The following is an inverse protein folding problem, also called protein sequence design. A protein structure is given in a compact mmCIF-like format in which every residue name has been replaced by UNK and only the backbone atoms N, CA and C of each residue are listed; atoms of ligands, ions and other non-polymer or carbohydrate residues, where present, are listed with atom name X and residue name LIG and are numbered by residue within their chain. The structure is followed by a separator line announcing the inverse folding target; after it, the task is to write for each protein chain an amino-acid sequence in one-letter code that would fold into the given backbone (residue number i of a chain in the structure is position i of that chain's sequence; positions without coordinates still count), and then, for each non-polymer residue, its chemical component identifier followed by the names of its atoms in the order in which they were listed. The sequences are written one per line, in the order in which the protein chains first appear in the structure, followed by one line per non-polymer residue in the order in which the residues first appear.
data_IF_028525375422
#
_entry.id   IF_028525375422
#
_cell.length_a   1.000
_cell.length_b   1.000
_cell.length_c   1.000
_cell.angle_alpha   90.00
_cell.angle_beta   90.00
_cell.angle_gamma   90.00
#
_symmetry.space_group_name_H-M   'P 1'
#
loop_
_entity.id
_entity.type
_entity.pdbx_description
1 polymer ?
#
# COMPACT_ATOMS: atom_id res chain seq x y z
N UNK A 1 0.88 13.11 1.72
CA UNK A 1 -0.52 12.81 1.72
C UNK A 1 -0.39 11.10 0.80
N UNK A 2 1.06 10.15 0.90
CA UNK A 2 0.62 9.24 0.12
C UNK A 2 0.54 8.73 -1.30
N UNK A 3 0.98 7.79 -1.63
CA UNK A 3 1.14 7.43 -2.80
C UNK A 3 -0.22 8.19 -4.08
N UNK A 4 -1.36 7.91 -3.46
CA UNK A 4 -2.43 7.76 -4.03
C UNK A 4 -2.98 6.51 -4.92
N UNK A 5 -4.17 6.89 -5.16
CA UNK A 5 -4.70 5.06 -5.76
C UNK A 5 -4.24 5.29 -7.58
N UNK A 6 -4.27 4.02 -8.13
CA UNK A 6 -4.42 4.10 -9.86
C UNK A 6 -5.52 3.20 -10.03
N UNK A 7 -6.42 2.98 -9.01
CA UNK A 7 -7.77 1.92 -9.16
C UNK A 7 -8.96 2.25 -8.02
N UNK A 8 -9.95 2.15 -9.16
CA UNK A 8 -11.05 1.95 -7.54
C UNK A 8 -11.06 1.14 -6.53
N UNK A 9 -11.65 1.49 -5.36
CA UNK A 9 -11.95 0.60 -4.60
C UNK A 9 -12.67 -0.94 -4.98
N UNK A 10 -13.38 -0.93 -5.56
CA UNK A 10 -14.38 -1.60 -6.58
C UNK A 10 -13.84 -2.25 -7.47
N UNK A 11 -12.36 -1.56 -8.32
CA UNK A 11 -11.84 -2.45 -9.51
C UNK A 11 -11.05 -3.35 -8.63
N UNK A 12 -10.06 -2.81 -7.24
CA UNK A 12 -9.36 -3.58 -6.40
C UNK A 12 -9.90 -4.76 -5.98
N UNK A 13 -11.33 -4.75 -5.19
CA UNK A 13 -11.99 -6.50 -4.91
C UNK A 13 -12.49 -7.06 -6.09
N UNK A 14 -11.99 -6.90 -6.89
CA UNK A 14 -12.58 -7.95 -8.10
C UNK A 14 -10.98 -8.51 -8.98
N UNK A 15 -10.14 -8.05 -8.59
CA UNK A 15 -8.64 -8.52 -9.06
C UNK A 15 -7.79 -8.88 -7.82
N UNK A 16 -7.98 -8.54 -6.72
CA UNK A 16 -7.11 -8.52 -5.45
C UNK A 16 -7.86 -9.54 -4.59
N UNK A 17 -7.81 -11.13 -4.18
CA UNK A 17 -7.99 -11.45 -2.83
C UNK A 17 -6.97 -11.25 -1.77
N UNK A 18 -8.23 -10.79 -0.59
CA UNK A 18 -7.79 -10.44 0.40
C UNK A 18 -7.08 -11.08 1.42
N UNK A 19 -7.24 -12.65 1.40
CA UNK A 19 -6.35 -13.52 1.74
C UNK A 19 -5.39 -13.28 0.91
N UNK A 20 -5.10 -13.89 -0.52
CA UNK A 20 -3.48 -13.37 -1.05
C UNK A 20 -2.71 -12.67 -0.58
N UNK A 21 -3.33 -11.56 -0.69
CA UNK A 21 -2.80 -10.16 -0.29
C UNK A 21 -1.81 -10.09 0.77
N UNK A 22 -2.92 -10.88 2.07
CA UNK A 22 -2.14 -10.82 3.28
C UNK A 22 -1.49 -12.10 3.21
N UNK A 23 -1.17 -13.50 2.74
CA UNK A 23 -0.25 -13.81 2.93
C UNK A 23 1.04 -13.71 1.46
N UNK A 24 0.79 -12.72 0.89
CA UNK A 24 1.97 -12.12 0.22
C UNK A 24 2.48 -11.08 0.90
N UNK A 25 2.06 -10.32 1.66
CA UNK A 25 2.95 -9.46 2.73
C UNK A 25 3.29 -10.31 3.84
N UNK A 26 3.01 -11.50 4.20
CA UNK A 26 3.13 -12.15 5.65
C UNK A 26 4.42 -12.56 4.90
N UNK A 27 4.63 -12.95 4.05
CA UNK A 27 5.75 -13.86 3.16
C UNK A 27 7.04 -12.60 2.96
N UNK A 28 6.50 -11.09 3.33
CA UNK A 28 7.47 -10.39 2.96
C UNK A 28 7.61 -9.74 4.62
N UNK A 29 7.21 -10.13 5.73
CA UNK A 29 7.47 -9.87 7.19
C UNK A 29 6.51 -9.43 7.35
N UNK A 30 5.70 -9.02 6.88
CA UNK A 30 4.77 -7.60 7.46
C UNK A 30 2.95 -8.72 7.78
N UNK A 31 2.63 -8.42 8.91
CA UNK A 31 1.55 -9.18 9.69
C UNK A 31 0.79 -8.11 9.55
N UNK A 32 -0.65 -8.54 8.81
CA UNK A 32 -1.90 -7.84 8.61
C UNK A 32 -3.02 -8.26 9.58
N UNK A 33 -3.51 -7.20 10.77
CA UNK A 33 -5.01 -7.59 11.30
C UNK A 33 -5.88 -6.32 10.53
N UNK A 34 -7.05 -6.81 10.03
CA UNK A 34 -7.87 -6.18 9.42
C UNK A 34 -9.38 -7.15 10.02
N UNK A 35 -10.48 -5.69 9.90
CA UNK A 35 -11.50 -6.18 9.99
C UNK A 35 -12.58 -7.28 9.26
N UNK A 36 -12.30 -7.03 8.10
CA UNK A 36 -12.51 -8.26 6.69
C UNK A 36 -11.37 -8.25 6.00
N UNK A 37 -10.75 -9.59 5.00
CA UNK A 37 -10.83 -9.75 3.89
C UNK A 37 -10.75 -8.69 2.94
N UNK A 38 -12.34 -8.09 2.70
CA UNK A 38 -12.56 -7.36 1.88
C UNK A 38 -11.87 -5.59 1.74
N UNK A 39 -11.44 -5.32 3.09
CA UNK A 39 -10.86 -4.06 3.49
C UNK A 39 -8.93 -4.44 2.79
N UNK A 40 -8.60 -5.52 3.36
CA UNK A 40 -7.23 -5.76 2.68
C UNK A 40 -7.53 -5.71 0.92
N UNK A 41 -8.38 -6.29 0.35
CA UNK A 41 -8.49 -6.34 -1.03
C UNK A 41 -8.48 -4.92 -1.73
N UNK A 42 -9.20 -3.75 -1.12
CA UNK A 42 -9.45 -2.77 -1.30
C UNK A 42 -8.01 -1.76 -0.90
N UNK A 43 -7.48 -2.15 -0.29
CA UNK A 43 -6.20 -1.46 0.01
C UNK A 43 -5.05 -2.06 -0.47
N UNK A 44 -4.83 -3.61 -1.43
CA UNK A 44 -3.67 -4.20 -1.76
C UNK A 44 -2.39 -3.32 -2.32
N UNK A 45 -1.24 -3.41 -2.16
CA UNK A 45 -0.33 -2.61 -2.67
C UNK A 45 -0.69 -2.25 -4.06
N UNK A 46 -0.94 -3.02 -4.67
CA UNK A 46 -1.20 -2.64 -6.44
C UNK A 46 -2.27 -1.69 -6.73
N UNK A 47 -2.88 -1.66 -5.56
CA UNK A 47 -4.13 -0.62 -5.69
C UNK A 47 -3.59 1.00 -6.08
N UNK A 48 -2.74 1.16 -5.57
CA UNK A 48 -1.87 2.53 -5.71
C UNK A 48 -1.24 2.39 -6.33
N UNK A 49 -0.24 3.87 -6.77
CA UNK A 49 1.21 4.14 -7.02
C UNK A 49 2.60 4.16 -6.48
N UNK A 50 3.23 3.75 -6.90
CA UNK A 50 4.38 3.35 -6.03
C UNK A 50 4.75 5.05 -5.65
N UNK A 51 5.09 4.55 -4.34
CA UNK A 51 5.16 5.66 -3.82
C UNK A 51 7.03 6.15 -3.83
N UNK A 52 7.80 5.50 -3.88
CA UNK A 52 9.17 5.59 -4.11
C UNK A 52 9.11 6.81 -5.79
N UNK A 53 8.82 6.13 -6.24
CA UNK A 53 8.40 7.62 -7.24
C UNK A 53 7.92 8.37 -7.44
N UNK A 54 6.49 8.66 -6.51
CA UNK A 54 6.18 9.67 -6.13
C UNK A 54 7.25 10.84 -5.54
N UNK A 55 7.97 10.23 -4.33
CA UNK A 55 8.64 10.90 -3.51
C UNK A 55 10.17 11.11 -4.33
N UNK A 56 10.65 10.59 -5.29
CA UNK A 56 11.27 11.09 -6.34
C UNK A 56 11.52 11.93 -6.93
N UNK A 57 10.53 12.29 -7.71
CA UNK A 57 9.78 12.95 -8.39
C UNK A 57 9.64 14.43 -7.29
N UNK A 58 9.36 14.60 -6.33
CA UNK A 58 8.76 15.76 -5.20
C UNK A 58 10.17 16.03 -4.96
N UNK A 59 11.44 15.27 -4.68
CA UNK A 59 12.77 15.72 -4.58
C UNK A 59 13.09 16.35 -5.50
N UNK A 60 13.44 15.94 -6.61
CA UNK A 60 13.95 16.25 -8.45
C UNK A 60 13.53 17.73 -8.49
N UNK A 61 12.29 17.86 -8.23
CA UNK A 61 11.87 19.27 -8.11
C UNK A 61 12.11 20.03 -6.59
N UNK A 62 12.90 20.12 -5.90
CA UNK A 62 13.07 20.79 -4.83
C UNK A 62 12.24 20.86 -3.77
N UNK A 63 10.90 20.02 -4.30
CA UNK A 63 9.89 20.85 -3.34
C UNK A 63 9.71 20.21 -1.61
N UNK A 64 10.64 19.06 -1.53
CA UNK A 64 10.91 18.09 -0.39
C UNK A 64 12.23 18.02 -0.03
N UNK A 65 12.97 17.58 0.61
CA UNK A 65 14.01 16.84 1.29
C UNK A 65 13.76 15.11 2.19
N UNK A 66 14.11 14.22 0.88
CA UNK A 66 13.90 12.85 1.70
C UNK A 66 15.12 12.65 2.67
N UNK A 67 14.28 12.45 4.08
CA UNK A 67 15.11 12.37 5.53
C UNK A 67 15.27 10.76 5.71
N UNK A 68 14.54 9.83 5.84
CA UNK A 68 14.18 8.30 6.09
C UNK A 68 12.98 8.07 5.47
N UNK A 69 12.75 6.40 5.29
CA UNK A 69 12.50 5.70 4.65
C UNK A 69 12.08 4.96 5.69
N UNK A 70 10.51 3.97 6.47
CA UNK A 70 10.44 3.66 7.21
C UNK A 70 9.76 2.39 5.92
N UNK A 71 9.99 0.96 6.81
CA UNK A 71 9.04 -0.62 5.96
C UNK A 71 8.18 -0.97 7.11
N UNK A 72 7.03 -0.71 6.86
CA UNK A 72 5.69 -1.79 7.95
C UNK A 72 6.19 -3.05 8.31
N UNK A 73 6.15 -3.44 9.65
CA UNK A 73 6.66 -4.67 10.02
C UNK A 73 4.84 -5.12 10.31
N UNK A 74 3.97 -4.14 10.89
CA UNK A 74 2.82 -4.83 11.36
C UNK A 74 1.89 -3.36 10.46
N UNK A 75 0.54 -4.10 10.29
CA UNK A 75 -0.54 -3.46 9.67
C UNK A 75 -1.77 -3.13 9.96
N UNK A 76 -2.51 -2.58 11.35
CA UNK A 76 -3.84 -2.80 11.65
C UNK A 76 -4.68 -1.95 10.93
N UNK A 77 -5.85 -2.63 10.41
CA UNK A 77 -7.21 -1.81 9.44
C UNK A 77 -8.35 -2.45 10.24
N UNK A 78 -9.28 -1.06 10.15
CA UNK A 78 -10.22 -1.41 10.27
C UNK A 78 -11.47 -0.95 9.25
#
# INVERSE_FOLDING_TARGET
HGSGRVMSRSKAKKIYWGSKVKEDLKNRGIIVKAASPKIIAEEAPGAYKDIDQVVQVSQDLGIIEKIVRLVPIGVVKG
#
